data_IF_828119747749
#
_entry.id   IF_828119747749
#
_cell.length_a   1.000
_cell.length_b   1.000
_cell.length_c   1.000
_cell.angle_alpha   90.00
_cell.angle_beta   90.00
_cell.angle_gamma   90.00
#
_symmetry.space_group_name_H-M   'P 1'
#
loop_
_entity.id
_entity.type
_entity.pdbx_description
1 polymer ?
#
# COMPACT_ATOMS: atom_id res chain seq x y z
N UNK A 1 -13.54 -12.45 19.85
CA UNK A 1 -13.23 -12.07 18.56
C UNK A 1 -13.07 -10.52 18.04
N UNK A 2 -12.31 -10.90 17.14
CA UNK A 2 -11.92 -9.36 16.99
C UNK A 2 -12.75 -8.48 16.13
N UNK A 3 -12.60 -6.74 16.59
CA UNK A 3 -14.12 -5.95 15.94
C UNK A 3 -13.14 -5.96 14.21
N UNK A 4 -14.19 -5.83 13.55
CA UNK A 4 -14.30 -5.21 12.36
C UNK A 4 -13.14 -4.47 12.11
N UNK A 5 -12.77 -3.13 12.54
CA UNK A 5 -11.96 -2.18 12.58
C UNK A 5 -10.39 -2.75 12.81
N UNK A 6 -10.49 -3.69 14.03
CA UNK A 6 -9.37 -4.16 14.65
C UNK A 6 -8.69 -5.03 13.61
N UNK A 7 -9.27 -5.74 12.53
CA UNK A 7 -9.09 -6.88 12.12
C UNK A 7 -8.16 -5.59 10.89
N UNK A 8 -9.29 -5.17 10.14
CA UNK A 8 -8.57 -4.00 8.94
C UNK A 8 -7.59 -3.39 8.97
N UNK A 9 -6.91 -2.99 10.66
CA UNK A 9 -5.96 -2.59 10.95
C UNK A 9 -5.15 -3.69 11.11
N UNK A 10 -4.94 -4.53 11.91
CA UNK A 10 -4.32 -5.46 11.51
C UNK A 10 -3.63 -6.26 10.46
N UNK A 11 -4.20 -6.38 9.29
CA UNK A 11 -3.87 -6.74 7.62
C UNK A 11 -3.57 -5.73 7.42
N UNK A 12 -3.88 -4.52 7.64
CA UNK A 12 -3.31 -3.23 6.50
C UNK A 12 -1.88 -2.81 7.29
N UNK A 13 -1.57 -3.59 8.57
CA UNK A 13 -0.62 -3.29 9.39
C UNK A 13 0.34 -4.33 8.64
N UNK A 14 0.43 -5.42 8.55
CA UNK A 14 1.20 -6.44 8.35
C UNK A 14 1.21 -6.04 6.25
N UNK A 15 0.62 -6.14 5.67
CA UNK A 15 0.31 -5.45 3.83
C UNK A 15 1.40 -4.51 3.87
N UNK A 16 1.67 -3.47 4.91
CA UNK A 16 2.23 -2.17 4.78
C UNK A 16 3.71 -2.22 5.08
N UNK A 17 3.47 -2.12 6.30
CA UNK A 17 5.00 -2.57 7.24
C UNK A 17 5.68 -3.53 6.76
N UNK A 18 5.47 -4.33 6.28
CA UNK A 18 6.08 -5.95 6.14
C UNK A 18 6.86 -5.50 4.21
N UNK A 19 6.13 -5.13 3.29
CA UNK A 19 6.74 -4.58 2.33
C UNK A 19 7.42 -3.25 2.56
N UNK A 20 7.27 -1.91 3.17
CA UNK A 20 8.09 -0.91 3.70
C UNK A 20 9.28 -1.08 4.19
N UNK A 21 9.86 -2.71 4.72
CA UNK A 21 10.64 -2.87 5.93
C UNK A 21 11.58 -3.45 4.45
N UNK A 22 11.11 -4.59 3.45
CA UNK A 22 11.50 -5.00 2.76
C UNK A 22 12.39 -3.88 1.34
N UNK A 23 11.12 -3.12 0.79
CA UNK A 23 12.03 -1.99 0.34
C UNK A 23 13.05 -1.24 0.49
N UNK A 24 13.08 -0.32 2.23
CA UNK A 24 14.07 -0.24 2.66
C UNK A 24 14.80 -1.03 2.66
N UNK A 25 15.32 -2.26 2.60
CA UNK A 25 16.12 -3.39 2.60
C UNK A 25 16.98 -3.31 1.22
N UNK A 26 15.87 -3.33 0.32
CA UNK A 26 16.49 -2.68 -0.99
C UNK A 26 17.00 -2.14 -1.52
N UNK A 27 16.31 -0.78 -0.82
CA UNK A 27 17.05 0.50 -1.01
C UNK A 27 18.69 0.69 -0.40
N UNK A 28 18.83 0.12 0.84
CA UNK A 28 19.87 0.39 1.52
C UNK A 28 21.24 -0.86 1.28
N UNK A 29 20.55 -1.72 0.67
CA UNK A 29 21.62 -3.32 0.31
C UNK A 29 21.08 -3.97 -0.81
N UNK A 30 21.12 -3.54 -1.67
CA UNK A 30 20.77 -4.03 -3.00
C UNK A 30 21.16 -5.43 -3.02
N UNK A 31 20.60 -6.43 -3.30
CA UNK A 31 20.83 -8.04 -3.83
C UNK A 31 21.70 -8.11 -4.80
N UNK A 32 22.94 -8.57 -4.74
CA UNK A 32 23.60 -8.82 -5.79
C UNK A 32 22.87 -10.06 -7.07
N UNK A 33 22.28 -10.92 -6.46
CA UNK A 33 21.81 -12.33 -7.01
C UNK A 33 20.06 -11.98 -7.22
N UNK A 34 20.19 -12.33 -8.59
CA UNK A 34 18.96 -12.33 -9.09
C UNK A 34 17.94 -12.91 -8.44
N UNK A 35 18.21 -14.23 -8.12
CA UNK A 35 17.38 -14.81 -7.73
C UNK A 35 16.78 -14.76 -6.00
N UNK A 36 17.84 -13.89 -4.89
CA UNK A 36 17.65 -12.97 -4.16
C UNK A 36 16.34 -12.10 -4.08
N UNK A 37 16.72 -11.05 -5.27
CA UNK A 37 15.89 -9.94 -5.39
C UNK A 37 14.68 -10.50 -6.14
N UNK A 38 14.42 -11.59 -6.79
CA UNK A 38 13.03 -12.09 -6.90
C UNK A 38 12.31 -12.88 -5.84
N UNK A 39 13.22 -13.62 -4.90
CA UNK A 39 12.19 -14.13 -3.67
C UNK A 39 12.26 -13.20 -2.46
N UNK A 40 12.21 -12.08 -2.48
CA UNK A 40 12.40 -10.41 -1.66
C UNK A 40 11.29 -9.93 -1.90
N UNK A 41 11.10 -9.57 -3.38
CA UNK A 41 10.16 -8.96 -4.37
C UNK A 41 8.91 -10.11 -4.24
N UNK A 42 8.85 -11.19 -4.42
CA UNK A 42 7.59 -11.72 -4.68
C UNK A 42 7.04 -12.17 -3.08
N UNK A 43 8.09 -12.10 -1.82
CA UNK A 43 7.39 -11.83 -0.79
C UNK A 43 6.71 -10.84 -0.58
N UNK A 44 7.01 -9.95 -1.09
CA UNK A 44 6.49 -8.00 -0.76
C UNK A 44 5.12 -7.95 -1.25
N UNK A 45 5.17 -9.05 -2.72
CA UNK A 45 4.07 -8.59 -3.32
C UNK A 45 2.89 -9.92 -3.21
N UNK A 46 3.49 -10.78 -2.25
CA UNK A 46 2.30 -11.83 -1.38
C UNK A 46 1.99 -10.44 -0.07
N UNK A 47 2.29 -9.65 0.23
CA UNK A 47 1.80 -9.41 1.51
C UNK A 47 1.02 -8.02 0.55
N UNK A 48 1.27 -7.26 -0.28
CA UNK A 48 0.30 -6.47 -0.93
C UNK A 48 -1.28 -6.91 -0.55
N UNK A 49 -1.09 -8.24 -0.76
CA UNK A 49 -2.36 -9.07 -0.78
C UNK A 49 -3.75 -9.02 0.37
N UNK A 50 -2.60 -8.68 1.80
CA UNK A 50 -3.06 -8.61 2.87
C UNK A 50 -3.86 -7.01 2.49
N UNK A 51 -2.80 -6.15 1.58
CA UNK A 51 -3.86 -5.02 2.28
C UNK A 51 -5.49 -5.09 1.56
N UNK A 52 -5.61 -5.73 0.44
CA UNK A 52 -6.96 -6.24 -0.05
C UNK A 52 -8.32 -6.35 1.30
N UNK A 53 -7.58 -7.38 2.10
CA UNK A 53 -8.07 -7.94 3.12
C UNK A 53 -8.19 -6.15 4.40
N UNK A 54 -7.04 -5.64 4.19
CA UNK A 54 -7.28 -4.49 4.96
C UNK A 54 -7.81 -3.01 4.59
N UNK A 55 -7.68 -2.52 3.64
CA UNK A 55 -8.52 -0.88 3.30
C UNK A 55 -9.49 -1.83 2.51
N UNK A 56 -8.80 -3.01 1.46
CA UNK A 56 -9.68 -3.40 0.16
C UNK A 56 -11.62 -3.25 0.56
N UNK A 57 -11.21 -4.19 1.76
CA UNK A 57 -12.58 -4.71 2.35
C UNK A 57 -13.07 -3.54 2.67
N UNK A 58 -12.06 -2.77 3.18
CA UNK A 58 -12.98 -1.71 4.39
C UNK A 58 -14.16 -0.69 3.39
N UNK A 59 -14.67 -0.53 2.57
CA UNK A 59 -14.95 0.13 1.69
C UNK A 59 -16.44 -0.42 1.17
N UNK A 60 -16.73 -1.51 1.58
CA UNK A 60 -17.86 -2.52 1.71
C UNK A 60 -18.79 -2.51 3.69
N UNK A 61 -17.14 -2.59 4.37
CA UNK A 61 -17.92 -2.35 5.74
C UNK A 61 -18.48 -0.99 5.90
N UNK A 62 -17.84 -0.25 5.29
CA UNK A 62 -17.86 1.30 5.66
C UNK A 62 -19.50 1.63 5.22
N UNK A 63 -19.82 1.15 3.95
CA UNK A 63 -21.08 1.55 3.49
C UNK A 63 -21.21 0.68 2.23
N UNK A 64 -21.83 -0.77 2.39
CA UNK A 64 -22.61 -1.73 1.69
C UNK A 64 -23.12 -1.33 0.59
N UNK A 65 -23.96 -0.08 0.39
CA UNK A 65 -24.80 0.37 -0.74
C UNK A 65 -23.69 1.59 -1.09
N UNK A 66 -22.87 2.10 -0.55
CA UNK A 66 -21.97 3.00 -1.75
C UNK A 66 -20.63 2.41 -2.22
N UNK A 67 -20.26 1.21 -1.63
CA UNK A 67 -18.93 0.17 -1.75
C UNK A 67 -18.36 -0.09 -3.02
N UNK A 68 -18.82 -0.01 -4.53
CA UNK A 68 -18.49 0.15 -5.75
C UNK A 68 -18.03 1.90 -6.01
N UNK A 69 -19.21 2.74 -5.50
CA UNK A 69 -18.98 4.20 -6.00
C UNK A 69 -17.66 4.97 -4.88
N UNK A 70 -17.54 4.54 -3.98
CA UNK A 70 -15.93 5.18 -3.12
C UNK A 70 -15.02 3.80 -3.59
N UNK A 71 -15.35 2.58 -3.31
CA UNK A 71 -14.07 1.82 -4.24
C UNK A 71 -13.35 2.79 -5.90
N UNK A 72 -14.58 2.83 -6.78
CA UNK A 72 -14.54 3.13 -7.90
C UNK A 72 -13.17 4.53 -7.93
N UNK A 73 -14.05 5.66 -7.13
CA UNK A 73 -13.40 6.59 -7.04
C UNK A 73 -11.90 6.68 -5.93
N UNK A 74 -11.68 6.07 -5.13
CA UNK A 74 -10.12 5.69 -4.36
C UNK A 74 -9.73 4.87 -5.77
N UNK A 75 -10.29 4.07 -6.57
CA UNK A 75 -8.95 3.12 -7.74
C UNK A 75 -8.52 4.21 -8.62
N UNK A 76 -9.53 5.46 -8.92
CA UNK A 76 -9.42 6.33 -9.71
C UNK A 76 -8.30 7.32 -9.52
N UNK A 77 -8.19 7.90 -8.15
CA UNK A 77 -7.21 8.22 -7.70
C UNK A 77 -5.68 7.72 -7.26
N UNK A 78 -6.19 6.32 -7.02
CA UNK A 78 -5.04 5.54 -7.04
C UNK A 78 -3.88 5.21 -8.41
N UNK A 79 -4.94 5.27 -9.22
CA UNK A 79 -4.35 5.23 -11.10
C UNK A 79 -3.51 6.51 -10.77
N UNK A 80 -3.73 7.68 -10.88
CA UNK A 80 -3.78 9.06 -11.48
C UNK A 80 -2.39 9.09 -10.18
N UNK A 81 -2.08 8.81 -9.34
CA UNK A 81 -0.75 8.55 -8.28
C UNK A 81 0.28 7.60 -8.69
N UNK A 82 -0.33 5.96 -9.28
CA UNK A 82 0.49 5.73 -10.01
C UNK A 82 1.44 5.89 -11.09
N UNK A 83 0.22 6.68 -11.97
CA UNK A 83 1.07 6.90 -13.19
C UNK A 83 1.79 8.41 -13.00
N UNK A 84 1.96 9.42 -12.03
CA UNK A 84 2.74 9.81 -11.49
C UNK A 84 4.04 9.39 -11.11
N UNK A 85 3.55 8.50 -10.19
CA UNK A 85 4.89 7.58 -9.95
C UNK A 85 5.93 7.08 -10.74
N UNK A 86 5.40 6.70 -11.94
CA UNK A 86 5.82 6.41 -12.91
C UNK A 86 6.84 7.00 -13.24
N UNK A 87 6.31 8.50 -13.73
CA UNK A 87 6.95 9.13 -14.22
C UNK A 87 8.03 9.75 -13.31
N UNK A 88 7.93 9.84 -12.21
CA UNK A 88 8.76 9.97 -10.97
C UNK A 88 9.84 9.52 -11.71
N UNK A 89 9.57 8.28 -11.19
CA UNK A 89 10.60 6.82 -10.86
C UNK A 89 11.83 7.01 -12.55
N UNK A 90 10.90 7.59 -13.55
CA UNK A 90 11.72 7.54 -14.51
C UNK A 90 12.86 8.76 -14.59
N UNK A 91 12.44 9.75 -13.99
CA UNK A 91 13.09 11.09 -13.74
C UNK A 91 14.56 10.54 -12.69
N UNK A 92 14.07 9.77 -11.93
CA UNK A 92 14.75 9.21 -10.94
C UNK A 92 16.12 8.46 -11.10
N UNK A 93 15.50 7.52 -12.08
CA UNK A 93 16.72 6.44 -13.02
C UNK A 93 17.87 7.49 -13.83
N UNK A 94 17.03 8.64 -14.10
CA UNK A 94 17.76 9.39 -15.20
C UNK A 94 18.74 10.12 -14.77
N UNK A 95 18.52 10.72 -13.68
CA UNK A 95 19.52 11.82 -12.37
C UNK A 95 20.00 10.80 -11.49
N UNK A 96 20.71 9.64 -11.67
CA UNK A 96 21.06 8.59 -10.51
C UNK A 96 21.98 7.67 -11.02
N UNK A 97 21.92 7.80 -12.58
CA UNK A 97 22.73 6.54 -13.68
C UNK A 97 21.98 5.50 -13.24
N UNK A 98 21.24 5.48 -13.09
CA UNK A 98 20.07 3.82 -12.96
C UNK A 98 20.12 3.45 -11.71
N UNK A 99 20.55 4.42 -10.53
CA UNK A 99 20.20 3.50 -8.94
C UNK A 99 18.92 3.73 -8.91
N UNK A 100 18.15 2.61 -8.42
CA UNK A 100 16.76 2.33 -7.82
C UNK A 100 16.40 2.58 -6.53
N UNK A 101 17.45 2.70 -5.54
CA UNK A 101 17.53 2.91 -4.26
C UNK A 101 16.94 4.18 -3.71
N UNK A 102 16.60 5.26 -4.75
CA UNK A 102 15.55 6.29 -4.20
C UNK A 102 14.16 6.47 -4.42
N UNK A 103 14.09 5.36 -5.49
CA UNK A 103 12.72 4.94 -6.31
C UNK A 103 12.32 4.21 -4.83
N UNK A 104 12.86 2.77 -4.64
CA UNK A 104 12.60 2.29 -3.36
C UNK A 104 12.29 3.23 -2.31
N UNK A 105 12.94 3.63 -1.51
CA UNK A 105 13.12 4.67 -0.58
C UNK A 105 11.86 5.06 -0.32
N UNK A 106 11.26 6.00 -1.57
CA UNK A 106 10.29 6.58 -1.68
C UNK A 106 8.75 5.93 -1.66
N UNK A 107 8.61 4.72 -2.35
CA UNK A 107 7.75 3.52 -2.20
C UNK A 107 7.50 3.29 -0.44
N UNK A 108 8.76 2.78 0.26
CA UNK A 108 9.14 3.03 1.23
C UNK A 108 8.45 3.93 2.37
N UNK A 109 8.62 4.91 2.00
CA UNK A 109 8.25 6.10 3.04
C UNK A 109 6.44 6.65 2.53
N UNK A 110 6.16 6.04 1.23
CA UNK A 110 4.35 5.78 0.65
C UNK A 110 4.18 4.83 1.37
N UNK A 111 4.21 3.57 1.60
CA UNK A 111 4.01 2.55 2.27
C UNK A 111 3.39 2.76 3.70
N UNK A 112 4.73 3.35 4.58
CA UNK A 112 4.58 3.68 6.26
C UNK A 112 3.30 4.97 6.24
N UNK A 113 3.49 5.92 5.05
CA UNK A 113 2.93 6.89 5.20
C UNK A 113 1.49 6.83 5.41
N UNK A 114 0.94 5.93 4.44
CA UNK A 114 -0.69 5.65 4.25
C UNK A 114 -1.00 4.44 5.08
N UNK A 115 -0.06 3.55 5.68
CA UNK A 115 -0.89 2.85 7.18
C UNK A 115 -0.77 3.74 8.19
N UNK A 116 0.31 4.59 8.24
CA UNK A 116 -0.02 5.92 9.50
C UNK A 116 -1.14 6.70 9.70
N UNK A 117 -1.52 6.77 8.16
CA UNK A 117 -2.78 7.27 8.00
C UNK A 117 -4.58 6.50 8.10
N UNK A 118 -4.19 5.35 7.64
CA UNK A 118 -5.05 4.06 8.07
C UNK A 118 -5.53 4.12 9.69
N UNK A 119 -4.04 3.65 10.11
CA UNK A 119 -4.25 3.67 11.52
C UNK A 119 -4.56 4.52 12.18
N UNK A 120 -4.51 5.72 12.36
CA UNK A 120 -5.17 7.02 12.80
C UNK A 120 -6.70 7.56 12.35
N UNK A 121 -7.03 7.07 11.04
CA UNK A 121 -8.46 7.86 10.90
C UNK A 121 -9.12 6.68 10.20
N UNK A 122 -8.55 5.08 10.02
CA UNK A 122 -9.51 4.03 9.70
C UNK A 122 -10.50 3.55 10.51
N UNK A 123 -11.13 3.54 10.16
CA UNK A 123 -12.64 2.48 11.11
C UNK A 123 -12.96 1.65 9.77
N UNK A 124 -13.64 0.30 10.66
CA UNK A 124 -14.54 -0.76 9.99
C UNK A 124 -15.87 -0.90 10.35
N UNK A 125 -16.45 0.28 10.65
CA UNK A 125 -17.77 0.37 11.36
C UNK A 125 -18.38 1.34 10.22
N UNK A 126 -19.80 1.00 10.08
CA UNK A 126 -20.79 1.29 8.80
C UNK A 126 -20.90 3.02 9.32
N UNK A 127 -21.27 3.74 8.17
CA UNK A 127 -21.23 5.16 8.26
C UNK A 127 -22.73 6.05 8.17
N UNK A 128 -23.00 7.02 8.77
CA UNK A 128 -24.35 7.45 9.23
C UNK A 128 -24.98 7.40 6.97
N UNK A 129 -24.00 7.74 6.27
CA UNK A 129 -24.30 8.26 5.14
C UNK A 129 -24.93 6.62 4.23
N UNK A 130 -24.65 6.06 5.04
CA UNK A 130 -24.86 4.64 4.00
C UNK A 130 -26.47 4.32 4.25
N UNK A 131 -27.28 4.96 5.47
CA UNK A 131 -28.80 5.34 5.38
C UNK A 131 -29.33 6.73 4.77
N UNK A 132 -28.77 7.53 4.18
CA UNK A 132 -29.42 8.48 3.14
C UNK A 132 -29.65 7.60 1.66
#
# INVERSE_FOLDING_TARGET
>A
MLSRTATRKAMQSVGSLLPATLLTLFAVSPPEDVNEAVALLTVCFAALGLQGAGFGGNHADISPRYAGAIFGVTNAMASICGTLGIYLTGILLEVTDGDWAPTFAIIAVTYVAGWAFFMAWGSGEEQDFNRL
#
